data_IF_542905247679
#
_entry.id   IF_542905247679
#
_cell.length_a   1.000
_cell.length_b   1.000
_cell.length_c   1.000
_cell.angle_alpha   90.00
_cell.angle_beta   90.00
_cell.angle_gamma   90.00
#
_symmetry.space_group_name_H-M   'P 1'
#
loop_
_entity.id
_entity.type
_entity.pdbx_description
1 polymer ?
#
# COMPACT_ATOMS: atom_id res chain seq x y z
N UNK A 1 -0.16 -34.62 -30.88
CA UNK A 1 -0.35 -33.36 -31.56
C UNK A 1 -0.74 -32.90 -30.64
N UNK A 2 0.28 -31.57 -30.08
CA UNK A 2 -0.42 -30.38 -29.50
C UNK A 2 -1.12 -29.67 -30.39
N UNK A 3 -2.56 -29.61 -29.55
CA UNK A 3 -4.02 -28.74 -29.17
C UNK A 3 -3.52 -27.63 -29.45
N UNK A 4 -3.43 -26.70 -30.48
CA UNK A 4 -3.01 -24.90 -30.83
C UNK A 4 -4.22 -24.63 -29.86
N UNK A 5 -3.97 -23.50 -28.94
CA UNK A 5 -4.78 -22.73 -27.81
C UNK A 5 -5.71 -21.86 -28.38
N UNK A 6 -6.95 -21.82 -28.06
CA UNK A 6 -8.45 -21.37 -28.21
C UNK A 6 -7.83 -20.15 -28.52
N UNK A 7 -8.35 -19.55 -29.83
CA UNK A 7 -8.51 -17.48 -29.72
C UNK A 7 -8.83 -17.23 -28.76
N UNK A 8 -8.29 -16.26 -28.20
CA UNK A 8 -8.93 -15.42 -26.91
C UNK A 8 -10.46 -14.91 -26.57
N UNK A 9 -10.70 -14.44 -26.34
CA UNK A 9 -12.35 -13.86 -26.61
C UNK A 9 -12.31 -12.23 -26.63
N UNK A 10 -13.03 -12.23 -26.75
CA UNK A 10 -13.73 -9.92 -26.96
C UNK A 10 -13.46 -9.97 -25.42
N UNK A 11 -13.45 -10.46 -24.50
CA UNK A 11 -13.04 -9.97 -23.24
C UNK A 11 -12.34 -9.78 -22.86
N UNK A 12 -11.09 -11.52 -23.50
CA UNK A 12 -9.72 -11.20 -22.95
C UNK A 12 -8.86 -10.36 -23.55
N UNK A 13 -9.25 -10.11 -24.83
CA UNK A 13 -8.39 -8.94 -25.78
C UNK A 13 -9.12 -7.43 -24.85
N UNK A 14 -10.05 -7.20 -24.57
CA UNK A 14 -10.81 -5.81 -23.53
C UNK A 14 -9.99 -5.67 -22.48
N UNK A 15 -9.84 -7.04 -21.87
CA UNK A 15 -8.84 -7.09 -20.45
C UNK A 15 -7.58 -6.80 -20.58
N UNK A 16 -6.51 -7.49 -21.70
CA UNK A 16 -5.53 -7.01 -21.90
C UNK A 16 -4.96 -5.91 -22.06
N UNK A 17 -6.28 -5.32 -23.06
CA UNK A 17 -5.70 -4.03 -23.48
C UNK A 17 -5.72 -2.51 -22.16
N UNK A 18 -6.93 -2.95 -21.52
CA UNK A 18 -6.87 -2.20 -20.40
C UNK A 18 -5.84 -2.47 -19.27
N UNK A 19 -5.36 -3.77 -18.66
CA UNK A 19 -4.35 -3.60 -18.28
C UNK A 19 -2.96 -3.32 -18.83
N UNK A 20 -2.60 -3.36 -20.25
CA UNK A 20 -1.63 -2.27 -20.82
C UNK A 20 -2.00 -0.97 -20.58
N UNK A 21 -2.90 -0.08 -20.97
CA UNK A 21 -3.24 1.14 -20.54
C UNK A 21 -2.98 1.29 -19.43
N UNK A 22 -3.53 0.38 -18.57
CA UNK A 22 -3.10 0.72 -16.64
C UNK A 22 -1.29 0.90 -16.46
N UNK A 23 -0.81 -0.31 -17.09
CA UNK A 23 0.41 -0.36 -17.02
C UNK A 23 1.75 0.97 -17.66
N UNK A 24 0.83 1.45 -18.95
CA UNK A 24 1.37 2.57 -19.60
C UNK A 24 0.98 3.80 -18.63
N UNK A 25 0.05 4.04 -18.19
CA UNK A 25 -0.28 5.21 -17.07
C UNK A 25 0.71 5.23 -16.10
N UNK A 26 1.01 3.98 -15.31
CA UNK A 26 1.90 3.77 -14.61
C UNK A 26 3.56 4.21 -14.37
N UNK A 27 3.81 4.36 -15.65
CA UNK A 27 5.46 4.37 -16.14
C UNK A 27 5.43 6.23 -16.37
N UNK A 28 3.93 6.61 -17.08
CA UNK A 28 4.35 7.79 -17.16
C UNK A 28 4.39 8.57 -16.30
N UNK A 29 3.45 8.47 -15.30
CA UNK A 29 3.27 9.43 -13.82
C UNK A 29 4.53 8.81 -13.31
N UNK A 30 5.05 7.83 -13.23
CA UNK A 30 6.74 7.50 -12.89
C UNK A 30 7.57 8.41 -13.20
N UNK A 31 7.78 8.46 -14.47
CA UNK A 31 8.65 9.14 -15.34
C UNK A 31 8.29 10.86 -15.32
N UNK A 32 7.24 10.95 -15.56
CA UNK A 32 6.73 12.91 -15.64
C UNK A 32 6.11 13.57 -14.75
N UNK A 33 5.73 12.62 -13.43
CA UNK A 33 5.02 13.21 -12.36
C UNK A 33 2.86 12.90 -12.26
N UNK A 34 2.49 13.34 -12.22
CA UNK A 34 0.85 12.94 -11.95
C UNK A 34 0.46 14.54 -13.02
N UNK A 35 0.82 15.76 -12.80
CA UNK A 35 0.18 16.48 -13.40
C UNK A 35 0.18 16.25 -14.71
N UNK A 36 1.28 15.80 -15.55
CA UNK A 36 1.70 14.97 -16.74
C UNK A 36 1.09 14.40 -17.36
N UNK A 37 0.68 13.37 -16.66
CA UNK A 37 0.27 12.27 -16.80
C UNK A 37 -1.56 12.42 -17.17
N UNK A 38 -1.54 13.28 -18.34
CA UNK A 38 -3.07 13.52 -19.22
C UNK A 38 -3.47 12.14 -20.34
N UNK A 39 -4.84 12.29 -20.29
CA UNK A 39 -5.25 11.14 -21.44
C UNK A 39 -4.20 11.47 -22.81
N UNK A 40 -3.94 12.24 -22.82
CA UNK A 40 -3.37 12.53 -24.38
C UNK A 40 -2.09 11.85 -24.40
N UNK A 41 -1.04 11.93 -23.39
CA UNK A 41 -0.10 11.72 -22.90
C UNK A 41 0.10 10.62 -22.40
N UNK A 42 -0.79 9.91 -21.64
CA UNK A 42 -1.10 8.24 -21.55
C UNK A 42 -1.56 7.68 -22.84
N UNK A 43 -2.43 8.00 -23.58
CA UNK A 43 -2.61 7.49 -25.09
C UNK A 43 -1.74 7.27 -26.50
N UNK A 44 -1.19 8.30 -26.34
CA UNK A 44 0.36 8.78 -26.60
C UNK A 44 1.58 7.53 -26.50
N UNK A 45 1.21 7.71 -24.89
CA UNK A 45 2.71 6.44 -24.63
C UNK A 45 2.15 5.01 -24.97
N UNK A 46 0.89 4.61 -24.64
CA UNK A 46 0.51 3.43 -25.25
C UNK A 46 -0.07 3.10 -26.62
N UNK A 47 0.38 4.11 -27.43
CA UNK A 47 0.13 3.85 -28.91
C UNK A 47 -1.28 3.87 -29.04
N UNK A 48 -2.69 4.29 -28.91
CA UNK A 48 -3.63 4.24 -28.93
C UNK A 48 -4.14 5.61 -29.23
N UNK A 49 -5.28 6.28 -29.71
CA UNK A 49 -6.37 7.51 -30.10
C UNK A 49 -6.51 7.97 -28.38
N UNK A 50 -6.68 8.81 -28.19
CA UNK A 50 -7.43 9.58 -26.86
C UNK A 50 -8.56 8.93 -26.66
N UNK A 51 -9.29 8.56 -27.76
CA UNK A 51 -11.13 8.28 -27.77
C UNK A 51 -10.89 6.97 -27.17
N UNK A 52 -9.90 5.67 -27.71
CA UNK A 52 -10.21 4.86 -27.28
C UNK A 52 -9.92 4.31 -25.63
N UNK A 53 -8.88 5.35 -25.34
CA UNK A 53 -8.12 5.60 -23.84
C UNK A 53 -9.63 6.58 -23.37
N UNK A 54 -10.33 7.08 -23.80
CA UNK A 54 -11.75 7.67 -23.34
C UNK A 54 -12.86 6.40 -22.92
N UNK A 55 -13.13 5.71 -24.09
CA UNK A 55 -13.58 4.65 -24.05
C UNK A 55 -13.45 3.40 -22.67
N UNK A 56 -11.77 2.71 -22.53
CA UNK A 56 -12.17 2.13 -21.72
C UNK A 56 -12.08 3.60 -19.88
N UNK A 57 -12.04 4.46 -19.81
CA UNK A 57 -11.69 4.25 -18.52
C UNK A 57 -12.50 5.89 -18.05
N UNK A 58 -13.13 6.11 -19.37
CA UNK A 58 -14.19 7.77 -19.18
C UNK A 58 -13.72 8.73 -18.93
N UNK A 59 -12.45 8.66 -17.34
CA UNK A 59 -12.03 9.87 -17.32
C UNK A 59 -10.74 9.66 -17.00
N UNK A 60 -9.97 11.14 -16.89
CA UNK A 60 -8.41 10.91 -15.91
C UNK A 60 -8.59 10.17 -14.77
N UNK A 61 -9.94 10.72 -13.91
CA UNK A 61 -9.77 10.22 -12.52
C UNK A 61 -10.12 8.55 -12.24
N UNK A 62 -10.82 7.85 -12.98
CA UNK A 62 -11.33 6.30 -13.20
C UNK A 62 -10.15 6.21 -13.41
N UNK A 63 -9.31 6.10 -14.74
CA UNK A 63 -7.88 5.95 -14.98
C UNK A 63 -6.70 5.78 -13.55
N UNK A 64 -6.90 6.71 -13.10
CA UNK A 64 -5.22 6.65 -12.47
C UNK A 64 -5.94 6.24 -10.59
N UNK A 65 -7.16 6.32 -10.52
CA UNK A 65 -7.99 5.15 -9.11
C UNK A 65 -7.70 3.64 -9.91
N UNK A 66 -7.80 3.47 -11.16
CA UNK A 66 -7.41 2.12 -11.78
C UNK A 66 -5.64 1.86 -11.40
N UNK A 67 -4.77 3.12 -11.56
CA UNK A 67 -3.26 2.85 -11.14
C UNK A 67 -3.09 2.67 -10.10
N UNK A 68 -4.20 3.20 -8.70
CA UNK A 68 -3.75 3.13 -7.51
C UNK A 68 -3.92 1.65 -7.51
N UNK A 69 -5.12 1.06 -7.82
CA UNK A 69 -5.57 0.09 -7.84
C UNK A 69 -4.69 -1.40 -7.95
N UNK A 70 -4.30 -1.01 -9.62
CA UNK A 70 -2.90 -1.98 -9.98
C UNK A 70 -1.82 -1.93 -9.00
N UNK A 71 -1.51 -1.05 -8.64
CA UNK A 71 -0.03 -0.95 -7.52
C UNK A 71 -0.47 -2.04 -6.29
N UNK A 72 -1.90 -1.46 -5.69
CA UNK A 72 -1.94 -2.16 -4.56
C UNK A 72 -2.01 -3.44 -4.29
N UNK A 73 -2.11 -4.14 -5.62
CA UNK A 73 -2.93 -5.36 -5.92
C UNK A 73 -1.43 -6.09 -6.09
N UNK A 74 -0.75 -5.56 -7.01
CA UNK A 74 0.25 -5.74 -7.34
C UNK A 74 1.29 -6.53 -6.21
N UNK A 75 1.55 -5.27 -4.89
CA UNK A 75 2.03 -5.17 -3.88
C UNK A 75 1.58 -6.51 -3.42
N UNK A 76 0.86 -7.30 -3.32
CA UNK A 76 0.10 -8.20 -2.71
C UNK A 76 0.37 -9.95 -3.39
N UNK A 77 0.62 -10.01 -4.55
CA UNK A 77 1.10 -10.49 -5.27
C UNK A 77 2.93 -11.10 -5.69
N UNK A 78 3.19 -10.40 -5.51
CA UNK A 78 4.88 -10.11 -5.55
C UNK A 78 5.56 -11.12 -4.93
N UNK A 79 5.25 -11.60 -3.77
CA UNK A 79 5.86 -11.68 -2.42
C UNK A 79 6.31 -13.16 -1.56
N UNK A 80 7.49 -13.45 -1.24
CA UNK A 80 7.99 -13.86 0.01
C UNK A 80 6.77 -14.08 0.89
N UNK A 81 6.38 -15.25 1.57
CA UNK A 81 5.16 -15.84 2.34
C UNK A 81 5.81 -14.62 4.00
N UNK A 82 4.92 -14.62 4.47
CA UNK A 82 4.68 -13.64 5.53
C UNK A 82 5.60 -14.63 6.73
N UNK A 83 6.43 -14.03 7.60
CA UNK A 83 7.25 -14.99 8.91
C UNK A 83 6.06 -15.34 9.60
N UNK A 84 6.33 -17.15 9.71
CA UNK A 84 5.71 -17.36 10.66
C UNK A 84 5.90 -17.49 12.39
N UNK A 85 4.65 -17.88 12.79
CA UNK A 85 4.78 -17.53 14.56
C UNK A 85 5.34 -18.30 14.97
N UNK A 86 6.59 -19.49 14.91
CA UNK A 86 7.32 -20.40 15.21
C UNK A 86 8.50 -19.69 15.33
N UNK A 87 8.71 -18.77 14.42
CA UNK A 87 10.19 -17.97 14.70
C UNK A 87 10.45 -17.52 15.88
N UNK A 88 11.65 -17.25 16.03
CA UNK A 88 12.13 -16.53 17.90
C UNK A 88 11.51 -14.75 17.55
N UNK A 89 11.18 -14.22 18.16
CA UNK A 89 9.66 -12.94 18.10
C UNK A 89 10.85 -11.71 17.65
N UNK A 90 12.63 -11.88 17.93
CA UNK A 90 13.14 -10.87 17.75
C UNK A 90 13.31 -10.89 15.90
N UNK A 91 14.04 -12.36 15.92
CA UNK A 91 13.88 -12.24 14.19
C UNK A 91 12.83 -12.32 13.37
N UNK A 92 11.63 -12.59 13.63
CA UNK A 92 10.01 -12.66 13.37
C UNK A 92 9.89 -10.95 13.10
N UNK A 93 10.16 -10.50 13.88
CA UNK A 93 9.70 -8.90 14.08
C UNK A 93 10.65 -8.20 12.84
N UNK A 94 11.78 -8.78 12.65
CA UNK A 94 13.13 -7.97 11.49
C UNK A 94 11.99 -8.91 10.35
N UNK A 95 11.93 -9.94 9.87
CA UNK A 95 11.74 -10.50 8.88
C UNK A 95 10.75 -10.42 8.41
N UNK A 96 9.12 -9.40 9.24
CA UNK A 96 8.11 -8.88 9.36
C UNK A 96 8.09 -7.86 8.72
N UNK A 97 9.77 -6.56 8.71
CA UNK A 97 9.48 -5.28 8.97
C UNK A 97 9.66 -5.39 7.40
N UNK A 98 10.62 -6.19 6.94
CA UNK A 98 11.33 -6.48 5.65
C UNK A 98 10.17 -7.07 4.17
N UNK A 99 9.75 -7.96 5.05
CA UNK A 99 8.49 -8.29 3.99
C UNK A 99 8.14 -7.73 3.79
N UNK A 100 7.43 -6.57 4.50
CA UNK A 100 5.94 -5.26 4.67
C UNK A 100 7.22 -4.46 3.81
N UNK A 101 8.01 -3.89 3.93
CA UNK A 101 8.67 -3.16 3.26
C UNK A 101 9.25 -3.19 1.56
N UNK A 102 10.10 -4.56 1.27
CA UNK A 102 9.86 -4.78 0.19
C UNK A 102 7.99 -4.95 -0.73
N UNK A 103 7.22 -5.29 0.09
CA UNK A 103 5.87 -5.57 -0.65
C UNK A 103 5.29 -3.92 -0.92
N UNK A 104 5.73 -3.01 0.03
CA UNK A 104 4.71 -1.80 0.01
C UNK A 104 5.48 -0.50 -0.54
N UNK A 105 6.78 -0.30 0.75
CA UNK A 105 7.17 0.77 0.02
C UNK A 105 8.57 0.54 -0.85
N UNK A 106 9.43 -0.27 -0.85
CA UNK A 106 10.61 -0.69 -1.53
C UNK A 106 10.35 -0.50 -3.39
N UNK A 107 9.30 -1.05 -3.65
CA UNK A 107 9.15 -0.60 -5.34
C UNK A 107 9.33 0.67 -5.84
N UNK A 108 9.49 1.09 -6.71
CA UNK A 108 9.21 2.22 -7.82
C UNK A 108 8.03 2.67 -7.71
N UNK A 109 7.08 1.71 -7.26
CA UNK A 109 5.64 1.83 -7.92
C UNK A 109 4.65 2.78 -6.39
N UNK A 110 5.94 2.35 -5.38
CA UNK A 110 5.32 3.53 -3.89
C UNK A 110 5.13 4.93 -4.46
N UNK A 111 6.40 5.17 -4.78
CA UNK A 111 6.19 6.82 -4.84
C UNK A 111 5.26 7.59 -6.43
N UNK A 112 5.26 6.20 -6.61
CA UNK A 112 3.98 6.67 -7.99
C UNK A 112 2.53 6.68 -7.41
N UNK A 113 2.45 6.07 -6.61
CA UNK A 113 0.73 5.72 -5.58
C UNK A 113 0.80 7.17 -4.76
N UNK A 114 1.69 7.81 -4.49
CA UNK A 114 2.20 8.86 -3.36
C UNK A 114 1.74 10.25 -4.55
N UNK A 115 2.24 10.39 -5.98
CA UNK A 115 2.52 11.19 -6.62
C UNK A 115 1.21 11.10 -7.06
N UNK A 116 0.15 10.19 -7.43
CA UNK A 116 -0.89 10.29 -7.73
C UNK A 116 -2.40 10.77 -6.38
N UNK A 117 -1.78 10.56 -5.23
CA UNK A 117 -2.19 10.78 -4.46
C UNK A 117 -2.86 12.33 -3.92
N UNK A 118 -0.86 12.79 -3.72
CA UNK A 118 -0.66 14.47 -3.69
C UNK A 118 -1.29 14.92 -5.34
N UNK A 119 -1.21 14.40 -6.26
CA UNK A 119 -1.71 15.41 -7.47
C UNK A 119 -3.25 15.22 -7.51
N UNK A 120 -4.00 14.40 -7.06
CA UNK A 120 -5.48 14.03 -6.92
C UNK A 120 -6.33 14.81 -5.07
N UNK A 121 -5.37 15.40 -4.79
CA UNK A 121 -5.37 15.58 -3.25
C UNK A 121 -6.69 16.49 -3.11
N UNK A 122 -7.19 17.44 -4.27
CA UNK A 122 -8.56 18.48 -4.37
C UNK A 122 -9.42 17.63 -5.15
N UNK A 123 -9.25 16.62 -5.49
CA UNK A 123 -10.70 16.19 -6.11
C UNK A 123 -10.85 14.72 -5.18
N UNK A 124 -12.56 14.88 -4.65
CA UNK A 124 -13.26 14.88 -3.40
C UNK A 124 -13.43 13.06 -4.24
N UNK A 125 -13.82 12.81 -4.86
CA UNK A 125 -14.10 11.25 -5.71
C UNK A 125 -12.87 10.73 -5.38
N UNK A 126 -11.69 10.62 -5.58
CA UNK A 126 -10.49 10.28 -5.61
C UNK A 126 -10.19 10.03 -4.01
N UNK A 127 -10.32 11.48 -3.57
CA UNK A 127 -10.24 11.06 -2.09
C UNK A 127 -11.11 9.87 -1.09
N UNK A 128 -12.55 10.35 -1.80
CA UNK A 128 -13.19 9.05 -1.05
C UNK A 128 -12.83 7.87 -1.28
N UNK A 129 -12.69 7.77 -2.83
CA UNK A 129 -12.32 6.18 -3.14
C UNK A 129 -10.61 5.73 -2.44
N UNK A 130 -9.51 6.26 -2.43
CA UNK A 130 -8.46 6.31 -1.56
C UNK A 130 -8.92 6.09 -0.49
N UNK A 131 -9.75 6.31 0.49
CA UNK A 131 -10.15 6.51 1.80
C UNK A 131 -10.87 4.69 1.90
N UNK A 132 -11.52 4.88 0.81
CA UNK A 132 -11.79 3.21 1.20
C UNK A 132 -11.01 2.40 1.10
N UNK A 133 -9.82 2.27 0.14
CA UNK A 133 -8.82 1.02 -0.20
C UNK A 133 -8.29 1.36 0.84
N UNK A 134 -7.96 2.47 1.37
CA UNK A 134 -6.77 2.70 2.84
C UNK A 134 -7.53 1.41 4.24
N UNK A 135 -9.07 2.14 3.66
CA UNK A 135 -9.68 1.19 5.24
C UNK A 135 -9.43 -0.42 4.81
N UNK A 136 -9.70 -1.09 3.84
CA UNK A 136 -9.04 -2.29 3.56
C UNK A 136 -8.15 -2.81 3.55
N UNK A 137 -7.27 -1.82 3.33
CA UNK A 137 -5.56 -2.55 3.54
C UNK A 137 -5.40 -2.14 4.86
N UNK A 138 -5.95 -1.40 5.61
CA UNK A 138 -5.79 -1.65 7.62
C UNK A 138 -6.39 -2.53 7.88
N UNK A 139 -7.36 -2.88 7.24
CA UNK A 139 -7.89 -3.99 8.08
C UNK A 139 -7.34 -5.74 7.46
N UNK A 140 -6.63 -5.32 6.53
CA UNK A 140 -5.94 -6.95 5.95
C UNK A 140 -4.65 -6.60 6.91
N UNK A 141 -4.12 -5.88 7.01
CA UNK A 141 -2.90 -5.42 7.69
C UNK A 141 -3.27 -5.69 9.12
N UNK A 142 -4.04 -5.37 9.55
CA UNK A 142 -4.32 -5.76 11.44
C UNK A 142 -4.10 -7.44 11.42
N UNK A 143 -5.03 -7.87 10.60
CA UNK A 143 -5.01 -9.37 10.22
C UNK A 143 -4.28 -10.40 10.29
N UNK A 144 -3.44 -10.04 9.27
CA UNK A 144 -1.76 -10.08 9.19
C UNK A 144 -1.13 -9.95 10.14
N UNK A 145 -1.13 -9.06 11.31
CA UNK A 145 0.03 -8.34 12.54
C UNK A 145 -0.61 -9.52 13.48
N UNK A 146 -1.42 -9.90 13.61
CA UNK A 146 -2.38 -11.00 14.53
C UNK A 146 -1.59 -12.00 14.30
N UNK A 147 -2.16 -12.63 13.22
CA UNK A 147 -1.34 -13.66 12.41
C UNK A 147 0.31 -14.01 12.65
N UNK A 148 0.83 -13.14 12.22
CA UNK A 148 2.62 -12.92 12.55
C UNK A 148 2.89 -13.14 14.22
N UNK A 149 2.20 -12.18 14.74
CA UNK A 149 1.96 -11.72 16.20
C UNK A 149 1.25 -12.45 17.07
N UNK A 150 0.97 -13.98 17.65
CA UNK A 150 0.11 -13.97 18.21
C UNK A 150 -0.02 -13.62 19.93
N UNK A 151 1.08 -13.32 20.33
CA UNK A 151 1.33 -12.39 21.29
C UNK A 151 0.74 -11.01 21.44
N UNK A 152 0.08 -10.20 20.30
CA UNK A 152 -0.70 -9.25 19.99
C UNK A 152 -1.97 -9.72 20.47
N UNK A 153 -2.52 -11.19 20.38
CA UNK A 153 -3.77 -11.40 20.37
C UNK A 153 -4.81 -10.65 22.04
N UNK A 154 -5.90 -9.92 21.75
CA UNK A 154 -6.82 -9.65 23.05
C UNK A 154 -5.85 -8.20 23.53
N UNK A 155 -4.84 -7.76 22.63
CA UNK A 155 -4.35 -6.06 23.03
C UNK A 155 -5.69 -4.80 22.81
N UNK A 156 -6.09 -4.07 23.78
CA UNK A 156 -6.54 -3.01 23.13
C UNK A 156 -5.40 -2.29 22.29
N UNK A 157 -4.45 -2.38 22.36
CA UNK A 157 -3.31 -1.06 21.85
C UNK A 157 -3.22 -1.01 20.54
N UNK A 158 -3.15 -2.70 20.00
CA UNK A 158 -3.44 -3.55 18.84
C UNK A 158 -3.31 -2.46 17.67
N UNK A 159 -4.93 -1.85 16.89
CA UNK A 159 -4.99 -1.06 15.99
C UNK A 159 -4.33 -0.02 15.80
N UNK A 160 -3.76 0.91 16.81
CA UNK A 160 -3.07 1.92 16.97
C UNK A 160 -1.47 1.68 16.48
N UNK A 161 -0.75 0.63 17.42
CA UNK A 161 0.41 0.36 17.29
C UNK A 161 0.51 -0.20 15.59
N UNK A 162 -0.06 -1.28 14.85
CA UNK A 162 -0.35 -1.54 13.96
C UNK A 162 -0.31 -0.21 13.17
N UNK A 163 -0.83 0.73 13.02
CA UNK A 163 -0.61 2.35 12.19
C UNK A 163 0.26 2.91 12.68
N UNK A 164 0.58 2.79 13.58
CA UNK A 164 2.28 3.44 14.00
C UNK A 164 2.94 2.65 12.76
N UNK A 165 3.28 1.74 12.67
CA UNK A 165 4.23 0.72 11.97
C UNK A 165 3.79 1.25 10.97
N UNK A 166 2.81 1.43 10.32
CA UNK A 166 2.52 1.50 8.93
C UNK A 166 3.14 2.98 8.47
N UNK A 167 2.68 3.76 9.41
CA UNK A 167 3.46 4.98 9.07
C UNK A 167 4.94 5.35 9.47
N UNK A 168 5.22 4.59 10.14
CA UNK A 168 6.77 4.83 10.26
C UNK A 168 7.22 4.52 8.66
N UNK A 169 6.96 2.86 8.36
CA UNK A 169 7.26 2.45 7.31
C UNK A 169 6.94 3.49 6.27
N UNK A 170 5.47 4.01 5.76
CA UNK A 170 5.26 5.02 5.05
C UNK A 170 6.35 6.47 4.71
N UNK A 171 6.82 6.65 6.23
CA UNK A 171 7.79 7.90 6.35
C UNK A 171 9.00 7.96 5.66
N UNK A 172 9.51 6.52 6.09
CA UNK A 172 10.83 6.03 5.36
C UNK A 172 10.90 6.53 4.06
N UNK A 173 10.01 5.46 3.00
CA UNK A 173 9.27 5.70 2.04
C UNK A 173 9.14 6.60 1.67
N UNK A 174 8.45 7.55 2.06
CA UNK A 174 8.33 8.85 1.49
C UNK A 174 9.48 9.74 1.30
N UNK A 175 10.41 9.70 2.39
CA UNK A 175 11.86 10.36 2.71
C UNK A 175 12.68 9.91 1.66
N UNK A 176 12.08 8.94 0.65
CA UNK A 176 13.56 8.60 -0.76
C UNK A 176 12.85 9.72 -1.70
N UNK A 177 11.59 10.87 -1.97
CA UNK A 177 12.32 11.90 -2.37
C UNK A 177 12.30 13.08 -1.86
N UNK A 178 13.39 13.24 -0.88
CA UNK A 178 14.45 14.03 -0.31
C UNK A 178 15.79 13.55 -0.84
N UNK A 179 16.05 12.15 -1.21
CA UNK A 179 17.26 12.01 -1.45
C UNK A 179 17.31 10.36 -0.59
N UNK A 180 17.83 9.03 -1.66
CA UNK A 180 17.41 7.79 -0.77
C UNK A 180 18.69 7.38 0.05
N UNK A 181 18.57 7.52 0.91
CA UNK A 181 19.96 6.73 1.64
C UNK A 181 19.77 4.99 2.08
N UNK A 182 19.99 4.22 1.26
CA UNK A 182 19.23 2.81 1.89
C UNK A 182 20.17 2.09 3.07
N UNK A 183 21.27 2.47 3.87
CA UNK A 183 22.20 2.52 4.57
C UNK A 183 20.99 2.58 6.41
N UNK A 184 20.38 3.69 5.51
CA UNK A 184 20.53 4.81 7.20
C UNK A 184 18.57 3.86 6.77
N UNK A 185 17.84 3.74 5.85
CA UNK A 185 16.75 3.27 5.62
C UNK A 185 16.51 1.58 6.24
N UNK A 186 17.77 1.17 5.91
CA UNK A 186 17.90 -0.02 6.65
C UNK A 186 17.75 -0.16 8.17
N UNK A 187 19.01 1.11 8.68
CA UNK A 187 19.05 1.29 10.16
C UNK A 187 17.50 1.05 10.67
N UNK A 188 16.48 2.62 9.92
CA UNK A 188 15.87 2.75 10.66
C UNK A 188 14.46 1.61 10.91
N UNK A 189 14.44 0.66 9.88
CA UNK A 189 14.02 -0.52 9.53
C UNK A 189 14.49 -1.74 11.02
N UNK A 190 15.40 -1.71 11.14
CA UNK A 190 16.09 -2.95 12.33
C UNK A 190 15.60 -1.87 14.13
N UNK A 191 15.25 -0.85 13.62
CA UNK A 191 14.58 0.03 14.75
C UNK A 191 13.37 -0.08 15.31
N UNK A 192 12.38 -0.34 14.18
CA UNK A 192 11.48 -0.78 14.03
C UNK A 192 10.73 -1.65 14.32
N UNK A 193 11.68 -3.09 14.21
CA UNK A 193 11.59 -4.16 14.65
C UNK A 193 11.77 -4.55 15.54
N UNK A 194 12.95 -3.80 16.60
CA UNK A 194 13.10 -3.55 17.82
C UNK A 194 12.14 -3.36 18.46
N UNK A 195 11.57 -2.04 18.25
CA UNK A 195 10.09 -1.58 18.96
C UNK A 195 9.05 -2.91 18.54
N UNK A 196 8.80 -3.34 17.84
CA UNK A 196 7.39 -3.98 17.50
C UNK A 196 8.04 -5.69 18.19
N UNK A 197 9.09 -6.51 18.91
CA UNK A 197 9.52 -6.94 19.07
C UNK A 197 9.63 -7.23 20.89
N UNK A 198 9.69 -5.57 21.23
CA UNK A 198 9.45 -4.88 22.60
C UNK A 198 7.94 -5.14 23.09
N UNK A 199 7.27 -4.22 22.23
CA UNK A 199 5.81 -4.38 22.21
C UNK A 199 5.24 -5.56 22.75
N UNK A 200 5.20 -7.02 21.61
CA UNK A 200 5.06 -7.94 21.50
C UNK A 200 5.48 -8.67 23.12
N UNK A 201 6.59 -8.30 23.22
CA UNK A 201 7.18 -8.99 24.73
C UNK A 201 6.40 -7.99 26.04
N UNK A 202 5.91 -6.92 25.63
CA UNK A 202 5.55 -5.94 26.93
C UNK A 202 3.77 -6.61 26.75
N UNK A 203 3.35 -6.85 28.09
CA UNK A 203 1.86 -6.83 28.16
C UNK A 203 0.88 -5.89 28.49
N UNK A 204 -0.05 -5.88 28.21
CA UNK A 204 -0.84 -5.01 27.65
C UNK A 204 -1.10 -3.65 28.35
N UNK A 205 -1.13 -2.87 28.61
CA UNK A 205 -1.28 -1.96 29.36
C UNK A 205 -3.06 -1.76 29.88
N UNK A 206 -3.44 -2.41 31.10
CA UNK A 206 -4.88 -2.71 31.59
C UNK A 206 -5.66 -1.32 31.55
N UNK A 207 -6.57 -0.70 30.86
CA UNK A 207 -7.15 0.02 31.06
C UNK A 207 -7.13 0.61 32.68
N UNK A 208 -6.56 1.69 32.90
CA UNK A 208 -7.26 2.05 34.61
C UNK A 208 -8.54 2.69 33.94
N UNK A 209 -9.50 2.11 34.63
CA UNK A 209 -10.60 3.04 34.63
C UNK A 209 -10.76 4.32 34.96
N UNK A 210 -10.94 4.82 34.49
CA UNK A 210 -11.05 6.54 34.15
C UNK A 210 -11.91 6.77 35.31
N UNK A 211 -10.47 7.94 36.23
CA UNK A 211 -11.15 8.30 37.82
C UNK A 211 -12.20 9.05 37.66
N UNK A 212 -13.10 8.72 37.92
CA UNK A 212 -14.52 9.33 38.21
C UNK A 212 -14.50 10.41 38.85
N UNK A 213 -13.88 11.44 38.13
CA UNK A 213 -14.03 12.93 38.46
C UNK A 213 -15.49 13.35 39.10
N UNK A 214 -15.62 12.89 40.45
CA UNK A 214 -17.51 13.71 41.39
C UNK A 214 -17.09 15.09 41.36
N UNK A 215 -17.50 15.61 40.83
CA UNK A 215 -17.41 17.17 40.81
C UNK A 215 -18.52 17.28 42.04
N UNK A 216 -17.82 17.47 43.52
CA UNK A 216 -19.13 17.93 44.49
C UNK A 216 -19.52 19.42 43.94
N UNK A 217 -20.64 19.91 43.44
CA UNK A 217 -21.15 21.40 44.06
C UNK A 217 -21.25 21.05 45.08
N UNK A 218 -21.15 21.81 45.90
CA UNK A 218 -21.00 23.40 47.25
C UNK A 218 -21.92 24.43 46.64
#
# INVERSE_FOLDING_TARGET
>A
MPTSPAPASRADKARATREHLIATAIDVVRQRTYGAATMFEVAKAAGVTPGALQHHFGSRATLMLSVLQAILIANNEASAPWPDASIPLPLRAMAFVECLWSRAYEPPRFLTAWSVYFGAADQPEMQSHAAGMRRELRHSMHQRFAQVFPEAHGRDDLSPFVELVLSALRGIGVGRLFGANPPYEAAQRDQLAMVIAAWCATPSPSRQPAASTTRKET
#
